data_IF_326185217736
#
_entry.id   IF_326185217736
#
_cell.length_a   1.000
_cell.length_b   1.000
_cell.length_c   1.000
_cell.angle_alpha   90.00
_cell.angle_beta   90.00
_cell.angle_gamma   90.00
#
_symmetry.space_group_name_H-M   'P 1'
#
loop_
_entity.id
_entity.type
_entity.pdbx_description
1 polymer ?
#
# COMPACT_ATOMS: atom_id res chain seq x y z
N UNK A 1 -5.32 15.89 1.62
CA UNK A 1 -5.42 14.70 3.02
C UNK A 1 -4.73 13.48 3.22
N UNK A 2 -4.27 13.12 4.25
CA UNK A 2 -3.68 11.75 4.43
C UNK A 2 -4.34 11.40 5.81
N UNK A 3 -4.58 9.68 5.62
CA UNK A 3 -4.80 8.81 6.74
C UNK A 3 -3.27 8.73 7.35
N UNK A 4 -2.92 9.04 8.48
CA UNK A 4 -1.27 9.08 9.13
C UNK A 4 -1.36 7.66 9.27
N UNK A 5 -2.09 6.85 9.54
CA UNK A 5 -1.81 5.40 10.18
C UNK A 5 -0.86 5.06 8.81
N UNK A 6 -0.70 5.30 7.45
CA UNK A 6 0.19 4.33 6.53
C UNK A 6 1.58 4.83 6.38
N UNK A 7 2.39 5.63 5.58
CA UNK A 7 3.32 5.83 5.30
C UNK A 7 3.69 7.16 6.36
N UNK A 8 2.98 7.86 7.01
CA UNK A 8 3.64 9.09 7.69
C UNK A 8 3.96 8.60 9.18
N UNK A 9 2.70 7.65 9.62
CA UNK A 9 3.10 7.03 10.67
C UNK A 9 3.97 5.75 10.59
N UNK A 10 3.96 4.92 9.78
CA UNK A 10 4.74 4.17 9.00
C UNK A 10 5.13 2.76 9.90
N UNK A 11 4.75 2.69 10.72
CA UNK A 11 5.33 1.48 12.11
C UNK A 11 4.25 0.77 12.52
N UNK A 12 2.41 0.67 11.65
CA UNK A 12 1.65 0.29 12.18
C UNK A 12 1.17 0.13 13.83
N UNK A 13 1.43 1.36 14.66
CA UNK A 13 1.05 1.61 16.08
C UNK A 13 0.30 3.16 16.20
N UNK A 14 -0.09 3.46 14.91
CA UNK A 14 -1.04 4.59 15.48
C UNK A 14 -1.80 4.79 14.07
N UNK A 15 -3.17 5.13 14.79
CA UNK A 15 -3.87 5.48 13.47
C UNK A 15 -4.48 7.18 13.53
N UNK A 16 -4.42 7.68 12.87
CA UNK A 16 -4.58 9.16 12.50
C UNK A 16 -4.89 9.40 11.28
N UNK A 17 -5.25 10.65 10.95
CA UNK A 17 -5.49 11.93 9.87
C UNK A 17 -4.88 13.31 9.76
N UNK A 18 -4.94 13.61 8.43
CA UNK A 18 -4.05 14.66 8.58
C UNK A 18 -5.02 15.50 6.75
N UNK A 19 -5.08 16.92 7.58
CA UNK A 19 -5.20 17.85 6.33
C UNK A 19 -4.23 19.19 6.15
N UNK A 20 -4.23 19.28 4.78
CA UNK A 20 -3.57 20.74 4.71
C UNK A 20 -3.94 21.36 3.55
N UNK A 21 -3.96 22.98 3.39
CA UNK A 21 -4.39 23.63 2.54
C UNK A 21 -3.48 25.11 2.61
N UNK A 22 -3.22 25.65 1.47
CA UNK A 22 -3.24 26.54 1.15
C UNK A 22 -3.72 28.01 1.35
N UNK A 23 -5.06 27.48 1.57
CA UNK A 23 -6.05 28.63 1.57
C UNK A 23 -6.44 28.63 3.10
N UNK A 24 -6.61 29.66 4.06
CA UNK A 24 -6.27 30.76 4.95
C UNK A 24 -7.83 30.35 5.89
N UNK A 25 -8.76 30.84 4.66
CA UNK A 25 -10.06 30.49 5.01
C UNK A 25 -11.37 29.09 5.10
N UNK A 26 -10.14 28.38 4.28
CA UNK A 26 -10.98 26.93 4.57
C UNK A 26 -9.90 25.97 5.63
N UNK A 27 -8.45 26.44 6.41
CA UNK A 27 -8.00 26.71 7.19
C UNK A 27 -9.10 26.96 8.55
N UNK A 28 -9.28 27.99 8.36
CA UNK A 28 -10.19 28.26 9.63
C UNK A 28 -11.29 27.47 9.83
N UNK A 29 -12.03 27.72 9.04
CA UNK A 29 -12.79 26.31 8.94
C UNK A 29 -13.15 24.87 9.54
N UNK A 30 -11.94 24.57 8.72
CA UNK A 30 -11.42 22.99 8.82
C UNK A 30 -11.17 23.06 10.50
N UNK A 31 -10.38 24.33 11.41
CA UNK A 31 -9.79 24.44 12.82
C UNK A 31 -11.48 24.21 13.64
N UNK A 32 -11.96 25.06 13.08
CA UNK A 32 -13.51 25.35 13.54
C UNK A 32 -14.22 23.86 13.99
N UNK A 33 -14.44 23.08 12.60
CA UNK A 33 -15.15 21.94 12.38
C UNK A 33 -14.20 20.70 13.62
N UNK A 34 -13.07 20.93 13.65
CA UNK A 34 -11.94 19.91 14.49
C UNK A 34 -12.25 20.37 15.74
N UNK A 35 -12.70 21.41 16.18
CA UNK A 35 -12.59 21.81 17.77
C UNK A 35 -14.05 21.96 17.69
N UNK A 36 -15.35 21.85 17.11
CA UNK A 36 -16.74 21.74 17.43
C UNK A 36 -17.07 20.24 17.17
N UNK A 37 -16.44 19.45 16.09
CA UNK A 37 -16.78 17.84 16.76
C UNK A 37 -15.85 17.02 17.25
N UNK A 38 -14.83 17.54 17.71
CA UNK A 38 -14.07 16.78 18.33
C UNK A 38 -12.98 15.58 18.18
N UNK A 39 -13.16 15.52 17.00
CA UNK A 39 -12.68 14.01 15.84
C UNK A 39 -11.12 14.97 16.31
N UNK A 40 -10.38 14.92 17.64
CA UNK A 40 -8.76 15.72 17.35
C UNK A 40 -8.04 14.29 17.46
N UNK A 41 -6.63 14.33 17.52
CA UNK A 41 -5.78 13.06 17.37
C UNK A 41 -5.03 13.02 18.71
N UNK A 42 -4.67 12.31 19.88
CA UNK A 42 -4.12 12.21 21.07
C UNK A 42 -2.80 12.67 20.55
N UNK A 43 -2.42 13.59 21.97
CA UNK A 43 -0.99 13.80 21.93
C UNK A 43 0.07 12.93 21.75
N UNK A 44 -0.31 11.93 21.70
CA UNK A 44 0.63 10.37 21.80
C UNK A 44 0.88 9.90 20.77
N UNK A 45 -0.46 9.78 19.76
CA UNK A 45 -0.44 9.17 18.65
C UNK A 45 0.21 10.44 17.63
N UNK A 46 0.07 11.98 18.08
CA UNK A 46 0.71 12.76 17.56
C UNK A 46 2.45 12.48 17.26
N UNK A 47 2.63 12.27 18.52
CA UNK A 47 4.34 12.13 18.72
C UNK A 47 4.36 11.20 18.07
N UNK A 48 3.94 9.84 17.75
CA UNK A 48 4.28 8.34 17.37
C UNK A 48 4.39 8.58 15.76
N UNK A 49 3.07 10.08 14.93
CA UNK A 49 3.26 9.68 13.67
C UNK A 49 4.48 10.97 13.51
N UNK A 50 4.72 12.26 14.27
CA UNK A 50 6.01 12.71 14.60
C UNK A 50 7.34 12.25 14.13
N UNK A 51 7.29 11.29 14.99
CA UNK A 51 8.24 10.31 15.05
C UNK A 51 8.60 9.64 13.58
N UNK A 52 7.46 8.89 12.85
CA UNK A 52 7.30 7.83 11.53
C UNK A 52 8.11 9.16 10.76
N UNK A 53 7.60 10.56 10.75
CA UNK A 53 7.77 10.91 9.46
C UNK A 53 9.65 11.64 9.47
N UNK A 54 10.14 11.68 10.66
CA UNK A 54 11.24 11.62 10.96
C UNK A 54 12.77 10.70 9.81
N UNK A 55 11.55 9.68 9.60
CA UNK A 55 12.15 8.63 9.00
C UNK A 55 10.94 7.93 7.50
N UNK A 56 10.35 8.88 7.05
CA UNK A 56 9.77 9.02 6.04
C UNK A 56 10.44 9.07 4.68
N UNK A 57 11.41 9.68 4.30
CA UNK A 57 11.85 9.83 3.35
C UNK A 57 13.05 8.45 2.80
N UNK A 58 13.66 8.42 3.52
CA UNK A 58 14.58 6.81 3.92
C UNK A 58 14.11 6.04 3.72
N UNK A 59 12.48 5.91 3.89
CA UNK A 59 11.35 4.48 4.32
C UNK A 59 11.14 4.27 2.86
N UNK A 60 10.62 5.55 2.06
CA UNK A 60 10.35 5.98 0.96
C UNK A 60 11.09 5.60 -0.17
N UNK A 61 12.29 5.81 -0.10
CA UNK A 61 13.50 5.38 -1.07
C UNK A 61 13.38 3.84 -0.85
N UNK A 62 13.95 3.07 0.01
CA UNK A 62 13.65 1.45 0.31
C UNK A 62 12.49 0.63 -0.09
N UNK A 63 11.33 1.44 -0.16
CA UNK A 63 10.02 1.31 -0.30
C UNK A 63 9.77 0.83 -2.34
N UNK A 64 10.64 1.88 -2.52
CA UNK A 64 10.48 2.21 -4.01
C UNK A 64 11.47 1.18 -4.43
N UNK A 65 12.79 0.93 -3.92
CA UNK A 65 13.30 0.34 -4.56
C UNK A 65 13.06 -1.52 -4.37
N UNK A 66 12.54 -1.52 -3.25
CA UNK A 66 11.68 -3.19 -3.08
C UNK A 66 10.83 -3.69 -4.34
N UNK A 67 9.99 -2.50 -4.20
CA UNK A 67 8.43 -2.37 -4.82
C UNK A 67 8.84 -2.77 -6.48
N UNK A 68 10.08 -2.22 -6.89
CA UNK A 68 10.58 -2.28 -8.47
C UNK A 68 10.97 -3.45 -8.86
N UNK A 69 11.83 -4.32 -7.32
CA UNK A 69 12.34 -5.66 -7.63
C UNK A 69 10.63 -6.64 -7.58
N UNK A 70 10.19 -6.37 -6.70
CA UNK A 70 8.68 -7.42 -6.59
C UNK A 70 8.25 -7.26 -8.30
N UNK A 71 7.77 -5.95 -8.74
CA UNK A 71 7.29 -5.93 -10.22
C UNK A 71 7.87 -6.29 -11.03
N UNK A 72 9.83 -6.80 -11.12
CA UNK A 72 10.18 -7.04 -11.94
C UNK A 72 9.91 -8.92 -12.51
N UNK A 73 10.06 -9.37 -11.04
CA UNK A 73 9.87 -10.97 -10.41
C UNK A 73 8.42 -11.21 -11.12
N UNK A 74 6.97 -10.28 -10.90
CA UNK A 74 5.75 -10.63 -10.95
C UNK A 74 5.81 -10.53 -12.45
N UNK A 75 6.41 -9.40 -13.27
CA UNK A 75 6.25 -9.19 -14.63
C UNK A 75 6.96 -10.61 -15.67
N UNK A 76 7.47 -11.86 -14.84
CA UNK A 76 8.41 -12.57 -15.41
C UNK A 76 7.28 -14.05 -14.76
N UNK A 77 7.09 -14.30 -14.17
CA UNK A 77 6.36 -15.05 -13.14
C UNK A 77 4.91 -15.76 -14.33
N UNK A 78 4.96 -16.83 -14.88
CA UNK A 78 4.07 -17.81 -15.67
C UNK A 78 2.49 -17.58 -14.45
N UNK A 79 2.81 -17.81 -13.26
CA UNK A 79 1.20 -17.43 -12.68
C UNK A 79 0.92 -15.98 -12.74
N UNK A 80 1.37 -15.05 -13.39
CA UNK A 80 0.97 -13.86 -12.89
C UNK A 80 0.55 -13.24 -14.49
N UNK A 81 -0.38 -12.64 -14.44
CA UNK A 81 -1.55 -12.23 -15.67
C UNK A 81 -1.27 -10.95 -15.96
N UNK A 82 -1.71 -9.76 -14.77
CA UNK A 82 -1.15 -8.80 -15.27
C UNK A 82 -0.49 -8.04 -13.71
N UNK A 83 0.48 -7.25 -13.88
CA UNK A 83 0.84 -6.21 -13.13
C UNK A 83 -0.24 -4.70 -12.64
N UNK A 84 -0.19 -4.31 -11.60
CA UNK A 84 -0.79 -3.01 -11.86
C UNK A 84 0.34 -2.10 -10.95
N UNK A 85 1.16 -1.35 -11.25
CA UNK A 85 2.49 -0.60 -11.03
C UNK A 85 2.61 0.58 -11.62
N UNK A 86 2.67 1.54 -11.44
CA UNK A 86 3.00 2.95 -11.70
C UNK A 86 3.76 3.56 -12.44
N UNK A 87 4.91 2.74 -11.98
CA UNK A 87 6.41 2.40 -12.77
C UNK A 87 6.54 1.99 -13.80
N UNK A 88 5.40 1.18 -14.41
CA UNK A 88 5.58 0.25 -15.57
C UNK A 88 4.98 1.29 -17.07
N UNK A 89 5.70 1.05 -17.99
CA UNK A 89 5.43 1.93 -19.18
C UNK A 89 4.33 1.91 -19.51
N UNK A 90 3.42 0.61 -19.55
CA UNK A 90 2.28 0.26 -20.11
C UNK A 90 1.56 0.69 -19.20
N UNK A 91 1.43 0.55 -18.05
CA UNK A 91 0.39 1.30 -17.17
C UNK A 91 -0.06 3.22 -17.89
N UNK A 92 -1.49 2.57 -17.39
CA UNK A 92 -2.46 4.19 -18.17
C UNK A 92 -2.30 5.01 -17.71
N UNK A 93 -1.73 4.87 -16.15
CA UNK A 93 -0.94 6.29 -15.41
C UNK A 93 0.26 6.86 -15.66
N UNK A 94 1.29 5.96 -16.51
CA UNK A 94 2.36 5.90 -15.95
C UNK A 94 3.16 7.78 -16.38
N UNK A 95 2.84 8.29 -17.70
CA UNK A 95 3.25 9.37 -17.78
C UNK A 95 2.99 10.78 -16.94
N UNK A 96 1.60 10.35 -16.54
CA UNK A 96 1.35 10.95 -15.28
C UNK A 96 2.01 10.91 -13.74
N UNK A 97 2.38 9.63 -13.49
CA UNK A 97 2.90 9.60 -12.68
C UNK A 97 4.33 9.77 -12.65
N UNK A 98 4.76 9.77 -13.67
CA UNK A 98 6.29 10.22 -13.89
C UNK A 98 6.38 11.84 -14.33
N UNK A 99 5.41 12.42 -14.41
CA UNK A 99 5.08 13.84 -14.42
C UNK A 99 5.11 14.60 -12.98
N UNK A 100 4.34 14.18 -11.84
CA UNK A 100 3.97 14.79 -10.84
C UNK A 100 4.58 13.91 -9.43
N UNK A 101 5.12 12.24 -9.56
CA UNK A 101 5.83 11.71 -8.42
C UNK A 101 7.16 11.86 -8.74
N UNK A 102 7.98 11.85 -7.69
CA UNK A 102 9.42 11.81 -7.63
C UNK A 102 9.94 10.46 -7.82
N UNK A 103 9.05 9.22 -7.28
CA UNK A 103 8.85 7.74 -7.53
C UNK A 103 7.76 7.13 -7.37
N UNK A 104 7.74 6.02 -7.80
CA UNK A 104 6.44 5.11 -7.97
C UNK A 104 5.43 4.40 -6.95
N UNK A 105 6.30 4.67 -5.63
CA UNK A 105 5.98 4.02 -4.34
C UNK A 105 6.24 2.53 -4.16
N UNK A 106 5.53 2.26 -3.07
CA UNK A 106 5.67 0.81 -2.41
C UNK A 106 4.82 -0.26 -2.77
N UNK A 107 3.61 0.52 -3.63
CA UNK A 107 2.22 -0.43 -3.44
C UNK A 107 2.40 -0.93 -4.87
N UNK A 108 2.14 -2.55 -5.27
CA UNK A 108 2.04 -2.98 -6.29
C UNK A 108 0.75 -3.78 -5.95
N UNK A 109 -0.45 -4.49 -7.45
CA UNK A 109 -1.62 -5.11 -7.18
C UNK A 109 -1.01 -5.85 -8.45
N UNK A 110 -1.15 -7.26 -8.33
CA UNK A 110 -1.40 -8.23 -9.34
C UNK A 110 -2.52 -9.19 -9.49
N UNK A 111 -2.99 -9.55 -10.72
CA UNK A 111 -3.81 -10.94 -11.11
C UNK A 111 -3.47 -12.35 -11.16
N UNK A 112 -3.84 -12.74 -10.27
CA UNK A 112 -3.21 -14.89 -10.39
C UNK A 112 -3.67 -15.44 -11.80
N UNK A 113 -3.17 -15.97 -12.29
CA UNK A 113 -3.65 -16.61 -13.59
C UNK A 113 -4.64 -17.78 -13.30
N UNK A 114 -4.63 -18.38 -11.97
CA UNK A 114 -5.38 -19.86 -11.83
C UNK A 114 -6.30 -19.08 -10.62
N UNK A 115 -7.01 -17.80 -11.10
CA UNK A 115 -8.23 -17.77 -10.13
C UNK A 115 -8.30 -16.78 -8.57
N UNK A 116 -9.59 -17.22 -8.68
CA UNK A 116 -9.73 -16.77 -7.18
C UNK A 116 -9.20 -17.31 -6.06
N UNK A 117 -9.38 -18.89 -5.92
CA UNK A 117 -8.52 -19.88 -4.98
C UNK A 117 -7.41 -19.68 -4.92
N UNK A 118 -6.70 -19.55 -5.93
CA UNK A 118 -5.16 -19.15 -6.15
C UNK A 118 -4.43 -18.12 -5.67
N UNK A 119 -5.58 -16.82 -5.76
CA UNK A 119 -5.45 -15.43 -5.44
C UNK A 119 -5.07 -15.60 -3.60
N UNK A 120 -6.22 -15.93 -2.74
CA UNK A 120 -6.57 -16.71 -1.83
C UNK A 120 -5.72 -17.72 -0.87
N UNK A 121 -4.94 -18.19 -1.80
CA UNK A 121 -4.07 -19.24 -1.35
C UNK A 121 -3.11 -18.67 -1.06
N UNK A 122 -2.75 -18.01 -2.28
CA UNK A 122 -1.30 -16.93 -2.31
C UNK A 122 -0.76 -16.35 -1.36
N UNK A 123 -1.83 -15.49 -0.96
CA UNK A 123 -2.22 -14.43 0.46
C UNK A 123 -1.95 -15.53 1.90
N UNK A 124 -2.10 -16.55 2.05
CA UNK A 124 -1.61 -17.52 3.19
C UNK A 124 -0.24 -18.05 3.40
N UNK A 125 0.15 -18.06 2.24
CA UNK A 125 1.39 -19.07 2.22
C UNK A 125 2.83 -18.64 1.96
N UNK A 126 2.51 -16.96 2.07
CA UNK A 126 3.76 -16.29 2.44
C UNK A 126 4.68 -16.41 3.65
N UNK A 127 5.46 -15.86 4.26
CA UNK A 127 6.04 -15.94 5.24
C UNK A 127 6.83 -14.93 5.61
N UNK A 128 7.02 -13.77 4.90
CA UNK A 128 7.67 -12.26 4.96
C UNK A 128 6.43 -11.70 4.85
N UNK A 129 5.48 -11.33 4.14
CA UNK A 129 4.62 -10.81 3.71
C UNK A 129 3.34 -11.45 4.56
N UNK A 130 2.91 -10.30 5.54
CA UNK A 130 2.06 -10.96 6.73
C UNK A 130 0.67 -10.44 6.08
N UNK A 131 -0.18 -11.83 6.52
CA UNK A 131 -2.00 -11.25 5.54
C UNK A 131 -2.50 -10.01 6.70
N UNK A 132 -2.86 -9.02 6.36
CA UNK A 132 -3.42 -8.25 7.07
C UNK A 132 -3.69 -6.68 6.19
N UNK A 133 -5.07 -6.51 6.77
CA UNK A 133 -5.51 -4.97 5.99
C UNK A 133 -4.20 -3.76 6.42
N UNK A 134 -4.30 -2.59 5.76
CA UNK A 134 -3.44 -1.53 5.82
C UNK A 134 -2.28 -1.52 4.67
N UNK A 135 -1.78 -0.55 4.78
CA UNK A 135 -0.78 -0.57 3.96
C UNK A 135 0.26 0.64 4.60
N UNK A 136 1.45 0.75 4.29
CA UNK A 136 2.72 1.35 4.21
C UNK A 136 4.02 1.32 5.45
N UNK A 137 3.65 1.05 6.41
CA UNK A 137 4.46 0.47 7.37
C UNK A 137 5.94 -0.62 6.61
N UNK A 138 6.43 -0.20 7.62
CA UNK A 138 8.01 -1.25 7.26
C UNK A 138 8.04 -2.32 6.94
N UNK A 139 6.95 -3.30 7.72
CA UNK A 139 6.62 -4.61 7.22
C UNK A 139 5.92 -4.56 6.15
N UNK A 140 5.96 -6.21 4.98
CA UNK A 140 5.26 -6.57 4.06
C UNK A 140 4.31 -7.05 3.78
N UNK A 141 2.83 -6.19 3.80
CA UNK A 141 1.93 -6.90 3.72
C UNK A 141 1.16 -7.53 2.65
N UNK A 142 0.39 -8.20 2.70
CA UNK A 142 -0.60 -9.28 1.60
C UNK A 142 -1.47 -9.37 2.22
N UNK A 143 -2.53 -8.84 1.07
CA UNK A 143 -4.51 -9.43 0.96
C UNK A 143 -4.99 -9.34 -0.38
N UNK A 144 -6.36 -10.00 -0.10
CA UNK A 144 -7.19 -10.32 -0.93
C UNK A 144 -7.80 -9.07 -1.16
N UNK A 145 -8.22 -7.91 -2.07
CA UNK A 145 -8.71 -6.98 -1.28
C UNK A 145 -10.50 -7.42 -1.79
N UNK A 146 -10.58 -7.90 -2.54
CA UNK A 146 -12.33 -8.54 -2.81
C UNK A 146 -12.51 -9.29 -1.43
N UNK A 147 -12.08 -9.78 -0.75
CA UNK A 147 -12.82 -10.23 0.73
C UNK A 147 -12.63 -9.63 1.97
N UNK A 148 -11.43 -8.75 1.70
CA UNK A 148 -11.09 -7.59 2.54
C UNK A 148 -11.24 -6.20 2.61
N UNK A 149 -10.22 -5.41 2.37
CA UNK A 149 -10.40 -3.93 2.27
C UNK A 149 -11.66 -3.05 1.15
N UNK A 150 -12.16 -4.06 0.39
CA UNK A 150 -12.96 -3.21 -0.66
C UNK A 150 -14.20 -4.83 -0.39
N UNK A 151 -14.33 -5.42 0.48
CA UNK A 151 -15.72 -5.95 0.99
C UNK A 151 -16.91 -5.46 0.71
N UNK A 152 -16.82 -4.34 1.11
CA UNK A 152 -17.91 -3.07 0.88
C UNK A 152 -17.93 -2.46 -0.29
N UNK A 153 -17.67 -2.62 -1.31
CA UNK A 153 -17.29 -2.45 -2.58
C UNK A 153 -18.23 -3.63 -3.59
N UNK A 154 -18.50 -4.82 -2.87
CA UNK A 154 -19.32 -6.27 -3.88
C UNK A 154 -20.04 -5.63 -4.73
N UNK A 155 -20.19 -5.92 -6.10
CA UNK A 155 -21.81 -5.90 -6.51
C UNK A 155 -21.67 -4.16 -6.91
N UNK A 156 -21.31 -3.53 -6.82
CA UNK A 156 -20.71 -2.23 -7.45
C UNK A 156 -19.51 -1.70 -8.29
N UNK A 157 -19.76 -0.98 -9.15
CA UNK A 157 -19.12 -0.13 -9.94
C UNK A 157 -17.67 -0.23 -9.65
N UNK A 158 -17.30 0.08 -8.25
CA UNK A 158 -16.05 0.13 -7.79
C UNK A 158 -15.41 -2.00 -6.92
N UNK A 159 -15.98 -2.68 -7.45
CA UNK A 159 -15.89 -4.15 -7.38
C UNK A 159 -14.27 -4.44 -8.03
N UNK A 160 -13.67 -5.25 -7.19
CA UNK A 160 -12.22 -5.47 -7.65
C UNK A 160 -12.57 -6.48 -8.81
N UNK A 161 -11.13 -7.06 -9.02
CA UNK A 161 -11.42 -8.82 -9.46
C UNK A 161 -11.16 -9.46 -8.79
N UNK A 162 -11.90 -10.64 -8.87
CA UNK A 162 -11.62 -11.69 -7.57
C UNK A 162 -10.24 -12.21 -7.46
N UNK A 163 -9.44 -12.36 -8.33
CA UNK A 163 -7.98 -13.07 -8.55
C UNK A 163 -6.86 -11.84 -8.65
N UNK A 164 -7.26 -10.59 -7.95
CA UNK A 164 -6.42 -9.31 -7.19
C UNK A 164 -5.24 -9.34 -6.05
N UNK A 165 -4.44 -9.53 -5.73
CA UNK A 165 -3.86 -9.37 -4.73
C UNK A 165 -2.93 -8.05 -4.52
N UNK A 166 -3.30 -7.59 -3.27
CA UNK A 166 -2.20 -6.18 -3.11
C UNK A 166 -1.26 -6.30 -2.28
N UNK A 167 0.03 -6.03 -2.49
CA UNK A 167 1.01 -5.93 -1.66
C UNK A 167 1.39 -4.31 -1.33
N UNK A 168 1.69 -4.30 0.17
CA UNK A 168 2.50 -3.27 0.55
C UNK A 168 3.25 -3.62 0.80
N UNK A 169 4.72 -3.37 0.07
CA UNK A 169 5.99 -3.91 0.13
C UNK A 169 6.62 -3.17 0.81
N UNK A 170 7.06 -3.62 2.49
CA UNK A 170 8.44 -3.33 3.48
C UNK A 170 9.17 -2.81 3.25
N UNK A 171 10.34 -2.47 3.55
CA UNK A 171 11.62 -2.32 4.10
C UNK A 171 12.53 -3.42 4.29
N UNK A 172 12.25 -4.76 4.46
CA UNK A 172 12.78 -5.99 4.71
C UNK A 172 14.05 -5.93 3.65
N UNK A 173 15.30 -6.94 3.81
CA UNK A 173 15.80 -7.62 2.63
C UNK A 173 14.99 -7.69 1.57
N UNK A 174 15.52 -7.15 -0.05
CA UNK A 174 14.99 -7.14 -0.96
C UNK A 174 15.03 -8.68 -1.60
N UNK A 175 15.98 -9.19 -0.96
CA UNK A 175 16.12 -11.15 -1.10
C UNK A 175 15.09 -11.90 -0.84
N UNK A 176 14.50 -11.31 0.46
CA UNK A 176 14.16 -11.87 1.39
C UNK A 176 12.52 -11.94 0.84
N UNK A 177 12.04 -11.02 0.83
CA UNK A 177 10.97 -10.12 -0.34
C UNK A 177 10.82 -11.23 -1.59
N UNK A 178 12.14 -11.36 -2.22
CA UNK A 178 11.61 -12.11 -3.56
C UNK A 178 11.67 -13.32 -3.23
N UNK A 179 11.95 -14.20 -2.54
CA UNK A 179 12.15 -15.43 -2.39
C UNK A 179 10.87 -15.86 -1.64
N UNK A 180 10.15 -15.25 -1.11
CA UNK A 180 9.27 -15.32 -0.32
C UNK A 180 7.72 -15.30 -1.29
N UNK A 181 7.49 -14.48 -1.76
CA UNK A 181 6.86 -14.34 -2.72
C UNK A 181 7.15 -15.30 -4.48
N UNK A 182 8.40 -15.54 -4.75
CA UNK A 182 8.49 -16.57 -5.51
C UNK A 182 8.55 -17.95 -5.19
N UNK A 183 8.75 -18.34 -4.15
CA UNK A 183 8.38 -19.87 -3.63
C UNK A 183 6.94 -19.62 -3.45
N UNK A 184 6.03 -18.44 -2.57
CA UNK A 184 4.34 -18.95 -2.46
C UNK A 184 3.98 -18.80 -4.15
N UNK A 185 4.40 -17.94 -5.09
CA UNK A 185 3.65 -18.63 -6.27
C UNK A 185 4.07 -19.62 -7.11
N UNK A 186 5.17 -20.36 -7.27
CA UNK A 186 5.81 -21.75 -6.95
C UNK A 186 4.66 -22.48 -7.07
N UNK A 187 4.57 -22.63 -5.61
CA UNK A 187 3.54 -23.55 -5.22
C UNK A 187 1.95 -23.68 -5.28
N UNK A 188 1.69 -22.32 -6.25
CA UNK A 188 0.02 -22.35 -6.63
C UNK A 188 -0.38 -23.36 -8.04
#
# INVERSE_FOLDING_TARGET
MHSTTKYCGGHSDVVGGFLATNDTELSDRLAYLQNAVGAVGSPFDNYLTLRGLKTLAVRMDRHCENARAVVELLQGHDKVTHVLYPGLSDHPGHDAAARQMKDFGGMVSFRVASGADAAMRLTTTTQVFSLAESLGAVESLIEHPGVMTHASAAGSELEVPADLVRLSVGIESTQDILDDLGQALDRL
#
